data_IF_217729114752
#
_entry.id   IF_217729114752
#
_cell.length_a   1.000
_cell.length_b   1.000
_cell.length_c   1.000
_cell.angle_alpha   90.00
_cell.angle_beta   90.00
_cell.angle_gamma   90.00
#
_symmetry.space_group_name_H-M   'P 1'
#
loop_
_entity.id
_entity.type
_entity.pdbx_description
1 polymer ?
#
# COMPACT_ATOMS: atom_id res chain seq x y z
N UNK A 1 -7.76 16.32 4.28
CA UNK A 1 -6.80 14.46 4.48
C UNK A 1 -6.32 14.40 3.03
N UNK A 2 -4.91 13.86 3.01
CA UNK A 2 -4.60 13.56 1.66
C UNK A 2 -4.09 12.20 1.71
N UNK A 3 -3.95 11.51 0.21
CA UNK A 3 -3.33 10.25 0.09
C UNK A 3 -2.35 10.11 -0.75
N UNK A 4 -1.71 9.17 -0.12
CA UNK A 4 -0.66 8.60 -1.88
C UNK A 4 -0.62 7.25 -1.81
N UNK A 5 -0.43 7.18 -3.05
CA UNK A 5 -0.31 5.45 -3.72
C UNK A 5 1.45 5.09 -3.70
N UNK A 6 1.99 4.54 -3.10
CA UNK A 6 3.67 4.18 -3.60
C UNK A 6 3.32 2.39 -3.38
N UNK A 7 4.40 2.68 -4.38
CA UNK A 7 4.89 1.21 -4.63
C UNK A 7 6.77 0.91 -5.24
N UNK A 8 7.23 -0.22 -3.97
CA UNK A 8 8.74 -0.23 -3.44
C UNK A 8 9.18 -1.37 -2.64
N UNK A 9 8.17 -2.53 -3.83
CA UNK A 9 8.93 -3.87 -2.91
C UNK A 9 7.48 -4.54 -2.13
N UNK A 10 7.77 -5.75 -1.53
CA UNK A 10 6.58 -5.96 -0.16
C UNK A 10 6.12 -5.17 0.57
N UNK A 11 4.64 -5.04 0.44
CA UNK A 11 4.04 -4.17 0.65
C UNK A 11 3.57 -4.02 2.52
N UNK A 12 3.93 -5.27 2.91
CA UNK A 12 4.55 -5.84 4.87
C UNK A 12 5.38 -4.80 5.11
N UNK A 13 6.72 -4.92 4.55
CA UNK A 13 7.65 -4.17 4.92
C UNK A 13 7.18 -2.49 5.09
N UNK A 14 6.79 -1.98 4.11
CA UNK A 14 6.16 -0.56 3.71
C UNK A 14 4.87 -0.36 4.93
N UNK A 15 4.10 -1.36 4.87
CA UNK A 15 3.35 -1.18 5.92
C UNK A 15 3.62 -0.82 7.78
N UNK A 16 4.19 -1.83 7.65
CA UNK A 16 4.94 -1.72 9.11
C UNK A 16 5.72 -0.01 9.30
N UNK A 17 6.57 -0.04 8.02
CA UNK A 17 7.44 1.53 7.86
C UNK A 17 6.48 2.73 8.25
N UNK A 18 5.27 2.80 7.52
CA UNK A 18 4.50 3.83 7.44
C UNK A 18 3.80 4.14 8.64
N UNK A 19 3.38 2.97 8.76
CA UNK A 19 2.38 2.93 10.51
C UNK A 19 3.13 3.47 11.75
N UNK A 20 4.06 4.11 11.40
CA UNK A 20 5.55 4.57 12.52
C UNK A 20 5.56 6.08 12.59
N UNK A 21 5.37 6.14 11.34
CA UNK A 21 5.37 7.75 11.16
C UNK A 21 4.51 8.67 11.83
N UNK A 22 4.88 9.53 12.59
CA UNK A 22 3.97 11.12 12.83
C UNK A 22 3.26 11.51 12.07
N UNK A 23 1.99 11.32 12.02
CA UNK A 23 0.96 12.21 10.96
C UNK A 23 0.29 11.29 10.00
N UNK A 24 0.74 9.97 9.85
CA UNK A 24 0.09 9.02 9.11
C UNK A 24 -1.06 8.62 10.26
N UNK A 25 -2.15 8.66 9.24
CA UNK A 25 -3.56 8.17 9.99
C UNK A 25 -3.77 6.82 9.91
N UNK A 26 -3.44 6.25 8.06
CA UNK A 26 -3.62 5.05 8.04
C UNK A 26 -2.97 4.49 7.01
N UNK A 27 -2.44 3.43 6.81
CA UNK A 27 -2.32 2.68 5.80
C UNK A 27 -2.99 1.32 5.16
N UNK A 28 -2.51 1.00 3.88
CA UNK A 28 -3.80 0.16 3.37
C UNK A 28 -2.42 -0.54 2.39
N UNK A 29 -3.16 -1.94 2.30
CA UNK A 29 -2.25 -2.26 1.58
C UNK A 29 -2.99 -2.92 0.24
N UNK A 30 -2.35 -3.21 -1.33
CA UNK A 30 -3.29 -3.82 -2.32
C UNK A 30 -2.43 -3.27 -3.21
N UNK A 31 -3.31 -3.53 -4.87
CA UNK A 31 -2.51 -3.36 -5.62
C UNK A 31 -2.94 -2.66 -7.14
N UNK A 32 -1.80 -2.09 -7.62
CA UNK A 32 -2.36 -0.78 -8.55
C UNK A 32 -1.30 -0.96 -9.71
N UNK A 33 -1.64 -0.51 -11.13
CA UNK A 33 -0.57 -0.61 -11.73
C UNK A 33 -0.65 -1.05 -12.98
N UNK A 34 -1.38 -2.46 -12.63
CA UNK A 34 -1.74 -3.63 -13.26
C UNK A 34 -2.86 -3.12 -14.45
N UNK A 35 -3.50 -4.52 -15.27
CA UNK A 35 -4.46 -4.74 -16.27
C UNK A 35 -5.95 -5.12 -15.53
N UNK A 36 -5.20 -5.91 -14.89
CA UNK A 36 -6.50 -6.91 -14.08
C UNK A 36 -7.34 -5.92 -13.28
N UNK A 37 -8.68 -6.44 -13.36
CA UNK A 37 -9.60 -5.43 -12.39
C UNK A 37 -9.97 -6.43 -11.48
N UNK A 38 -9.72 -6.00 -10.41
CA UNK A 38 -9.98 -6.55 -8.98
C UNK A 38 -8.95 -8.23 -8.87
N UNK A 39 -7.81 -7.35 -8.59
CA UNK A 39 -7.01 -8.60 -8.36
C UNK A 39 -6.73 -8.95 -7.29
N UNK A 40 -6.37 -10.73 -7.07
CA UNK A 40 -6.20 -11.01 -5.72
C UNK A 40 -4.69 -11.70 -5.05
N UNK A 41 -4.15 -12.21 -4.37
CA UNK A 41 -2.59 -12.03 -3.85
C UNK A 41 -2.04 -13.35 -4.65
N UNK A 42 -2.59 -13.93 -5.15
CA UNK A 42 -2.33 -15.43 -5.59
C UNK A 42 -2.51 -15.20 -7.47
N UNK A 43 -3.06 -14.23 -7.89
CA UNK A 43 -3.21 -14.03 -9.41
C UNK A 43 -2.10 -13.05 -10.03
#
# INVERSE_FOLDING_TARGET
MQTFVLAGGCFWCLDAAYRSLRGVSSVVSGYTGGRRPHPTYEQ
#
